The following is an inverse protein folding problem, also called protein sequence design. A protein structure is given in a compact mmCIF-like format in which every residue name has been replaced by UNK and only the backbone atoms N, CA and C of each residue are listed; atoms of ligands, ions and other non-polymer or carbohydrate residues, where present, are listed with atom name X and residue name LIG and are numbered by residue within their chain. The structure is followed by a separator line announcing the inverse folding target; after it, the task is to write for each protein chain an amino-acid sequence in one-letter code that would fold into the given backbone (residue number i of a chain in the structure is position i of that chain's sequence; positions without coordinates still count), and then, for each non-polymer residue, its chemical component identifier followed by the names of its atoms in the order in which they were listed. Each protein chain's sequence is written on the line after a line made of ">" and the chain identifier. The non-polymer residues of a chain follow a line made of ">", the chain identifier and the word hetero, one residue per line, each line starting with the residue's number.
data_IF_596376252364
#
_entry.id   IF_596376252364
#
_cell.length_a   1.000
_cell.length_b   1.000
_cell.length_c   1.000
_cell.angle_alpha   90.00
_cell.angle_beta   90.00
_cell.angle_gamma   90.00
#
_symmetry.space_group_name_H-M   'P 1'
#
loop_
_entity.id
_entity.type
_entity.pdbx_description
1 polymer ?
#
# COMPACT_ATOMS: atom_id res chain seq x y z
N UNK A 1 -3.57 10.89 -0.95
CA UNK A 1 -3.56 9.67 -1.57
C UNK A 1 -4.54 8.79 -0.71
N UNK A 2 -5.39 7.55 -1.20
CA UNK A 2 -5.86 6.96 -0.57
C UNK A 2 -5.43 5.58 -0.47
N UNK A 3 -4.28 4.97 -0.72
CA UNK A 3 -3.32 4.24 -0.29
C UNK A 3 -2.94 4.55 1.00
N UNK A 4 -2.54 5.47 1.75
CA UNK A 4 -1.98 5.65 2.89
C UNK A 4 -2.61 6.12 3.69
N UNK A 5 -3.76 7.43 4.25
CA UNK A 5 -4.23 8.08 4.67
C UNK A 5 -5.16 7.13 5.73
N UNK A 6 -6.62 6.89 4.34
CA UNK A 6 -7.97 6.22 5.09
C UNK A 6 -7.09 4.74 6.28
N UNK A 7 -6.48 3.45 5.08
CA UNK A 7 -5.88 2.66 6.29
C UNK A 7 -5.35 2.58 7.50
N UNK A 8 -4.34 3.88 7.37
CA UNK A 8 -3.62 3.84 8.56
C UNK A 8 -4.53 4.59 9.95
N UNK A 9 -5.75 5.65 9.32
CA UNK A 9 -6.68 6.04 10.23
C UNK A 9 -7.00 4.94 10.76
N UNK A 10 -7.81 3.69 9.57
CA UNK A 10 -8.31 2.72 10.46
C UNK A 10 -7.47 1.92 11.26
N UNK A 11 -6.73 1.64 11.05
CA UNK A 11 -5.73 0.59 12.10
C UNK A 11 -5.23 1.63 12.99
N UNK A 12 -5.12 2.89 12.87
CA UNK A 12 -5.15 3.48 14.55
C UNK A 12 -6.23 3.18 15.44
N UNK A 13 -7.38 3.75 14.52
CA UNK A 13 -8.90 3.80 15.29
C UNK A 13 -9.11 2.07 15.97
N UNK A 14 -8.93 1.19 15.25
CA UNK A 14 -8.87 -0.08 16.00
C UNK A 14 -8.14 -0.64 16.57
N UNK A 15 -6.80 -0.10 16.58
CA UNK A 15 -5.73 0.03 17.85
C UNK A 15 -5.15 -1.01 17.10
N UNK A 16 -5.30 -1.48 15.96
CA UNK A 16 -4.06 -2.44 15.14
C UNK A 16 -3.01 -1.52 14.78
N UNK A 17 -2.31 -0.67 14.33
CA UNK A 17 -1.29 -0.33 14.58
C UNK A 17 -0.65 0.37 16.12
N UNK A 18 0.68 -0.67 16.45
CA UNK A 18 0.74 0.30 17.98
C UNK A 18 1.66 1.66 17.50
N UNK A 19 0.90 2.79 17.81
CA UNK A 19 1.36 3.64 18.25
C UNK A 19 2.85 4.00 18.68
N UNK A 20 4.27 3.83 18.04
CA UNK A 20 5.81 3.88 18.72
C UNK A 20 6.05 5.85 18.56
N UNK A 21 5.76 5.76 17.64
CA UNK A 21 6.21 7.64 17.42
C UNK A 21 4.80 8.77 17.24
N UNK A 22 4.17 9.23 18.01
CA UNK A 22 3.50 10.19 18.04
C UNK A 22 2.95 11.25 16.92
N UNK A 23 4.67 11.12 16.41
CA UNK A 23 4.51 11.73 15.21
C UNK A 23 4.70 11.24 14.15
N UNK A 24 5.26 9.78 13.81
CA UNK A 24 5.59 9.09 12.92
C UNK A 24 5.18 7.64 12.92
N UNK A 25 3.89 8.18 11.72
CA UNK A 25 2.94 6.90 11.67
C UNK A 25 3.71 6.06 10.70
N UNK A 26 4.61 6.44 9.60
CA UNK A 26 5.30 5.71 8.47
C UNK A 26 6.05 4.40 9.49
N UNK A 27 6.66 4.59 10.82
CA UNK A 27 6.78 3.77 11.35
C UNK A 27 6.63 2.33 12.13
N UNK A 28 5.56 2.98 12.37
CA UNK A 28 4.37 2.15 12.86
C UNK A 28 3.55 1.39 12.28
N UNK A 29 3.58 1.70 11.03
CA UNK A 29 3.28 1.17 9.82
C UNK A 29 4.25 0.08 9.53
N UNK A 30 5.33 0.74 9.40
CA UNK A 30 7.05 -0.60 9.06
C UNK A 30 7.08 -1.74 10.31
N UNK A 31 6.75 -1.12 11.34
CA UNK A 31 6.69 -1.86 12.60
C UNK A 31 5.62 -3.29 11.73
N UNK A 32 4.32 -2.69 11.67
CA UNK A 32 3.11 -3.73 11.60
C UNK A 32 3.95 -4.63 10.56
N UNK A 33 4.11 -3.84 9.40
CA UNK A 33 3.93 -4.41 8.06
C UNK A 33 5.57 -5.12 7.52
N UNK A 34 6.48 -4.49 8.04
CA UNK A 34 8.09 -4.82 7.37
C UNK A 34 8.13 -4.22 6.35
N UNK A 35 8.61 -5.56 5.70
CA UNK A 35 9.07 -4.47 3.90
C UNK A 35 7.84 -4.06 3.27
N UNK A 36 8.26 -2.91 2.65
CA UNK A 36 6.87 -2.32 1.51
C UNK A 36 7.54 -1.67 0.59
N UNK A 37 6.36 -1.17 0.04
CA UNK A 37 6.63 -0.61 -1.26
C UNK A 37 5.86 1.28 -0.84
N UNK A 38 6.14 2.32 -0.18
CA UNK A 38 5.63 3.41 -0.13
C UNK A 38 6.34 4.13 -0.55
N UNK A 39 5.81 4.47 -1.87
CA UNK A 39 6.87 5.54 -2.79
C UNK A 39 6.86 6.81 -1.66
N UNK A 40 7.77 7.59 -2.16
CA UNK A 40 8.66 9.07 -1.40
C UNK A 40 8.10 8.53 0.15
N UNK A 41 7.98 7.77 0.69
CA UNK A 41 8.65 7.53 2.31
C UNK A 41 9.76 7.77 2.46
N UNK A 42 11.06 7.87 2.15
CA UNK A 42 12.06 8.59 2.08
C UNK A 42 12.52 9.51 1.75
N UNK A 43 11.87 10.59 0.94
CA UNK A 43 12.29 11.81 0.65
C UNK A 43 11.92 12.41 2.07
N UNK A 44 12.83 13.63 1.53
CA UNK A 44 12.94 14.29 2.60
C UNK A 44 11.84 15.30 3.16
N UNK A 45 10.73 15.72 2.13
CA UNK A 45 9.94 16.54 2.53
C UNK A 45 8.83 15.62 3.07
N UNK A 46 8.87 14.17 3.16
CA UNK A 46 7.68 13.26 3.76
C UNK A 46 8.43 13.07 4.88
N UNK A 47 10.21 12.75 5.02
CA UNK A 47 10.79 12.26 6.12
C UNK A 47 11.46 13.45 6.37
N UNK A 48 10.90 14.35 7.33
CA UNK A 48 12.15 15.48 7.43
C UNK A 48 13.26 15.42 8.43
N UNK A 49 12.53 14.32 9.44
CA UNK A 49 13.61 13.78 10.77
C UNK A 49 14.69 12.45 9.75
N UNK A 50 14.05 12.38 8.97
CA UNK A 50 15.38 11.15 8.09
C UNK A 50 15.24 9.93 9.12
N UNK A 51 14.11 9.41 9.80
CA UNK A 51 14.35 8.85 10.34
C UNK A 51 13.33 7.23 10.64
N UNK A 52 12.33 7.51 9.29
CA UNK A 52 11.84 6.57 8.89
C UNK A 52 12.82 5.46 8.14
N UNK A 53 12.46 4.26 8.41
CA UNK A 53 12.92 3.24 8.18
C UNK A 53 13.01 2.63 7.17
N UNK A 54 14.39 2.04 6.33
CA UNK A 54 14.19 1.92 4.98
C UNK A 54 13.23 0.76 4.06
N UNK A 55 13.00 -0.37 5.40
CA UNK A 55 11.92 -1.04 4.92
C UNK A 55 10.69 -0.68 4.42
N UNK A 56 10.51 0.36 4.56
CA UNK A 56 9.41 0.97 3.64
C UNK A 56 9.49 0.96 2.47
N UNK A 57 10.77 0.71 1.70
CA UNK A 57 10.68 0.70 0.20
C UNK A 57 11.17 -0.77 -0.36
N UNK A 58 11.66 -1.80 0.44
CA UNK A 58 12.04 -3.16 -0.05
C UNK A 58 11.72 -3.59 -1.01
N UNK A 59 10.05 -3.58 -1.10
CA UNK A 59 9.03 -4.04 -1.83
C UNK A 59 9.13 -3.24 -3.65
N UNK A 60 9.99 -2.16 -3.30
CA UNK A 60 9.78 -0.70 -4.44
C UNK A 60 10.81 -1.56 -5.74
N UNK A 61 10.11 -0.91 -6.88
CA UNK A 61 11.06 -2.02 -8.02
C UNK A 61 11.99 -0.68 -8.73
N UNK A 62 11.69 0.48 -8.42
CA UNK A 62 12.64 1.16 -9.46
C UNK A 62 14.24 1.06 -9.14
N UNK A 63 14.96 1.15 -10.55
CA UNK A 63 16.70 0.68 -10.39
C UNK A 63 17.51 2.02 -10.50
N UNK A 64 16.90 3.17 -10.22
CA UNK A 64 18.20 4.12 -10.23
C UNK A 64 17.05 5.56 -9.25
N UNK A 65 17.89 5.94 -8.57
CA UNK A 65 17.32 7.72 -7.51
C UNK A 65 15.99 8.14 -8.37
N UNK A 66 16.01 8.22 -9.26
CA UNK A 66 14.82 8.63 -10.12
C UNK A 66 13.64 7.92 -9.88
N UNK A 67 13.52 6.77 -9.82
CA UNK A 67 12.64 5.56 -9.77
C UNK A 67 12.33 5.02 -8.08
N UNK A 68 13.41 4.66 -7.86
CA UNK A 68 13.30 3.53 -6.78
C UNK A 68 12.64 4.60 -5.15
N UNK A 69 11.34 3.83 -5.27
CA UNK A 69 10.64 4.21 -3.75
C UNK A 69 10.62 6.07 -4.27
N UNK A 70 10.09 6.19 -5.64
CA UNK A 70 9.44 7.51 -5.83
C UNK A 70 8.11 7.35 -6.44
N UNK A 71 7.58 8.23 -6.62
CA UNK A 71 6.26 8.30 -7.26
C UNK A 71 6.29 7.88 -8.68
N UNK A 72 7.56 7.75 -8.86
CA UNK A 72 7.88 7.11 -10.41
C UNK A 72 8.03 5.68 -10.15
N UNK A 73 8.04 5.10 -9.07
CA UNK A 73 8.95 3.65 -9.03
C UNK A 73 7.44 3.05 -9.61
N UNK A 74 7.44 1.98 -10.22
CA UNK A 74 6.47 1.16 -11.06
C UNK A 74 5.78 0.18 -10.43
N UNK A 75 6.16 0.23 -8.89
CA UNK A 75 4.90 -0.22 -7.84
C UNK A 75 4.16 1.50 -7.39
N UNK A 76 4.47 2.48 -7.83
CA UNK A 76 3.43 3.66 -7.53
C UNK A 76 2.56 3.99 -7.65
N UNK A 77 1.43 4.27 -6.73
CA UNK A 77 -0.37 4.44 -7.56
C UNK A 77 -0.78 3.50 -7.76
N UNK A 78 -2.48 3.02 -7.62
CA UNK A 78 -3.15 1.78 -7.64
C UNK A 78 -2.54 0.49 -8.29
N UNK A 79 -2.45 0.87 -9.90
CA UNK A 79 -2.04 0.16 -10.58
C UNK A 79 -1.22 -0.64 -9.90
N UNK A 80 0.12 0.23 -9.72
CA UNK A 80 1.50 -0.60 -9.17
C UNK A 80 1.51 -0.92 -8.09
N UNK A 81 0.64 -0.82 -7.23
CA UNK A 81 0.06 -1.39 -6.21
C UNK A 81 -0.39 -3.21 -6.01
N UNK A 82 -1.54 -2.99 -6.96
CA UNK A 82 -1.49 -4.42 -7.36
C UNK A 82 -0.78 -5.05 -8.24
N UNK A 83 0.04 -4.58 -8.68
CA UNK A 83 1.28 -5.65 -9.28
C UNK A 83 1.98 -5.75 -8.32
N UNK A 84 2.32 -4.57 -7.02
CA UNK A 84 2.98 -5.40 -6.06
C UNK A 84 2.90 -6.53 -5.21
N UNK A 85 1.84 -6.12 -5.21
CA UNK A 85 0.55 -7.38 -3.96
C UNK A 85 0.57 -8.88 -4.91
N UNK A 86 0.43 -8.66 -6.37
CA UNK A 86 0.14 -9.81 -7.54
C UNK A 86 1.90 -10.02 -7.46
N UNK A 87 3.54 -9.51 -7.55
CA UNK A 87 4.48 -10.06 -7.52
C UNK A 87 5.16 -10.71 -6.30
N UNK A 88 5.16 -9.87 -4.70
CA UNK A 88 5.74 -10.02 -4.26
C UNK A 88 5.21 -9.58 -2.68
N UNK A 89 4.26 -8.77 -2.73
CA UNK A 89 3.77 -7.98 -1.04
C UNK A 89 2.11 -8.99 -0.97
N UNK A 90 1.98 -8.65 0.47
CA UNK A 90 0.58 -9.31 0.91
C UNK A 90 -0.50 -8.62 0.70
N UNK A 91 -0.57 -7.90 1.44
CA UNK A 91 -1.80 -6.32 1.05
C UNK A 91 -0.90 -5.06 0.25
N UNK A 92 -2.05 -4.92 -0.60
CA UNK A 92 -2.39 -3.69 -1.18
C UNK A 92 -3.51 -3.15 -0.54
N UNK A 93 -3.53 -1.86 -0.60
CA UNK A 93 -4.30 -0.31 -0.03
C UNK A 93 -4.30 0.29 -2.13
N UNK A 94 -5.51 -0.03 -2.30
CA UNK A 94 -6.12 1.03 -3.51
C UNK A 94 -7.65 1.20 -3.40
N UNK A 95 -8.06 1.65 -4.13
CA UNK A 95 -9.34 2.23 -4.32
C UNK A 95 -9.79 1.22 -5.22
N UNK A 96 -11.27 1.24 -4.92
CA UNK A 96 -11.78 -0.25 -5.29
C UNK A 96 -11.91 -0.54 -7.38
N UNK A 97 -11.97 0.81 -7.87
CA UNK A 97 -12.14 0.65 -9.55
C UNK A 97 -10.47 0.47 -9.38
N UNK A 98 -9.43 0.51 -8.80
CA UNK A 98 -8.19 0.04 -9.77
C UNK A 98 -8.22 -1.43 -10.00
N UNK A 99 -9.40 -2.37 -9.65
CA UNK A 99 -8.99 -3.68 -10.36
C UNK A 99 -9.57 -3.58 -11.70
N UNK A 100 -10.73 -2.78 -11.98
CA UNK A 100 -11.33 -2.59 -13.06
C UNK A 100 -10.22 -1.72 -14.29
N UNK A 101 -9.72 -1.04 -13.58
CA UNK A 101 -8.71 -0.20 -14.23
C UNK A 101 -7.51 -0.57 -14.71
N UNK A 102 -7.08 -1.68 -13.96
CA UNK A 102 -5.90 -2.87 -14.64
C UNK A 102 -6.16 -4.11 -15.77
N UNK A 103 -7.73 -4.41 -15.66
CA UNK A 103 -8.38 -4.96 -16.36
C UNK A 103 -8.98 -4.44 -17.80
N UNK A 104 -8.78 -3.32 -17.87
CA UNK A 104 -8.93 -2.17 -18.70
C UNK A 104 -7.81 -1.89 -19.56
N UNK A 105 -6.66 -1.97 -19.00
CA UNK A 105 -5.16 -1.72 -19.46
C UNK A 105 -4.59 -3.02 -19.89
N UNK A 106 -4.87 -4.58 -19.18
CA UNK A 106 -4.31 -5.94 -19.42
C UNK A 106 -5.97 -6.37 -19.27
N UNK A 107 -6.11 -6.57 -20.12
CA UNK A 107 -7.67 -7.79 -20.48
C UNK A 107 -7.05 -9.11 -20.17
N UNK A 108 -5.92 -9.37 -20.51
CA UNK A 108 -5.27 -10.89 -19.78
C UNK A 108 -4.96 -10.71 -18.59
N UNK A 109 -4.82 -9.76 -17.55
CA UNK A 109 -4.57 -10.09 -16.41
C UNK A 109 -5.90 -11.10 -15.31
N UNK A 110 -4.90 -11.44 -14.62
CA UNK A 110 -5.71 -12.46 -13.71
C UNK A 110 -6.42 -12.01 -12.73
N UNK A 111 -7.45 -10.93 -12.85
CA UNK A 111 -8.00 -10.14 -11.68
C UNK A 111 -8.61 -11.00 -10.68
N UNK A 112 -9.01 -12.32 -10.76
CA UNK A 112 -10.13 -13.05 -10.02
C UNK A 112 -9.08 -13.75 -8.73
N UNK A 113 -7.84 -13.65 -9.49
CA UNK A 113 -7.00 -13.82 -8.07
C UNK A 113 -6.69 -12.80 -7.04
N UNK A 114 -7.79 -11.75 -6.84
CA UNK A 114 -7.42 -10.57 -5.95
C UNK A 114 -8.54 -10.76 -4.99
N UNK A 115 -8.96 -10.91 -3.94
CA UNK A 115 -10.08 -10.47 -2.40
C UNK A 115 -9.22 -9.08 -2.05
N UNK A 116 -10.57 -9.07 -1.58
CA UNK A 116 -10.77 -7.70 -0.16
C UNK A 116 -10.64 -8.40 1.05
N UNK A 117 -9.59 -7.31 1.65
CA UNK A 117 -9.59 -7.64 3.54
C UNK A 117 -10.53 -6.96 4.06
N UNK A 118 -11.41 -7.45 4.34
CA UNK A 118 -12.96 -6.84 5.27
C UNK A 118 -12.35 -6.19 6.72
N UNK A 119 -12.22 -5.18 7.56
CA UNK A 119 -12.18 -4.72 8.54
C UNK A 119 -12.51 -5.84 9.97
N UNK A 120 -13.39 -6.61 9.64
CA UNK A 120 -13.59 -7.47 10.65
C UNK A 120 -12.61 -8.98 10.11
N UNK A 121 -11.86 -8.89 9.43
CA UNK A 121 -10.50 -9.85 8.74
C UNK A 121 -11.05 -10.80 8.33
N UNK A 122 -12.59 -11.00 7.28
CA UNK A 122 -13.09 -11.62 6.36
C UNK A 122 -12.16 -11.45 5.23
N UNK A 123 -12.34 -12.71 4.25
CA UNK A 123 -11.62 -12.26 3.17
C UNK A 123 -13.06 -11.99 1.95
N UNK A 124 -13.30 -11.50 1.11
CA UNK A 124 -14.33 -11.45 -0.16
C UNK A 124 -13.80 -11.08 -1.17
N UNK A 125 -14.56 -11.40 -2.33
CA UNK A 125 -14.36 -11.30 -3.79
C UNK A 125 -14.74 -9.75 -3.94
N UNK A 126 -13.61 -9.30 -4.88
CA UNK A 126 -13.31 -7.80 -5.24
C UNK A 126 -14.30 -6.97 -5.41
N UNK A 127 -15.67 -8.04 -6.01
CA UNK A 127 -16.53 -7.17 -6.58
C UNK A 127 -17.59 -6.32 -5.49
N UNK A 128 -17.35 -7.40 -4.38
CA UNK A 128 -18.18 -6.98 -2.69
C UNK A 128 -17.27 -5.42 -2.61
N UNK A 129 -16.92 -4.83 -2.59
CA UNK A 129 -16.31 -3.47 -2.11
C UNK A 129 -17.26 -2.15 -1.30
N UNK A 130 -18.92 -2.55 -1.93
CA UNK A 130 -19.33 -1.93 -0.78
C UNK A 130 -19.48 -2.25 -0.07
N UNK A 131 -19.75 -3.72 0.40
CA UNK A 131 -19.66 -4.47 1.87
C UNK A 131 -18.56 -4.76 2.90
N UNK A 132 -17.55 -4.58 1.61
CA UNK A 132 -15.84 -4.90 2.39
C UNK A 132 -14.80 -3.63 1.96
N UNK A 133 -15.38 -2.64 3.11
CA UNK A 133 -14.36 -1.47 2.45
C UNK A 133 -14.12 -0.98 4.07
N UNK A 134 -13.05 0.04 4.29
CA UNK A 134 -12.08 0.63 5.24
C UNK A 134 -12.31 2.23 5.48
#
# INVERSE_FOLDING_TARGET
>A
SSGWNQPISQLLRDRRLNIIDCNNHVKSAALLFGSMCAPDALNRQFNPTGDNPSTVCDLCQGTNGNTFCTNQDPYAGNIGALMCLFNQGDIAFVRHTAIIELQIRDPTFPIDQFQLLCTNGQRLPWQQFQQCNW
#
